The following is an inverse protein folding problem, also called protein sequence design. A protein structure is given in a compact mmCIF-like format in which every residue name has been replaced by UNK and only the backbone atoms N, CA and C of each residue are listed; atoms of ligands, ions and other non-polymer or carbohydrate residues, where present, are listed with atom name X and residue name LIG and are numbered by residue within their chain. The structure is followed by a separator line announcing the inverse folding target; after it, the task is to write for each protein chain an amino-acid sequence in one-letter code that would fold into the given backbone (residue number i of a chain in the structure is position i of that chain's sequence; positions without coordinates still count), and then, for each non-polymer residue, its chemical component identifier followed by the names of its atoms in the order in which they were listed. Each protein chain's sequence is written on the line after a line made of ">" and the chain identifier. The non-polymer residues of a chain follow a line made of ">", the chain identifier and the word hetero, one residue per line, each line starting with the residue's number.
data_IF_263648181684
#
_entry.id   IF_263648181684
#
_cell.length_a   1.000
_cell.length_b   1.000
_cell.length_c   1.000
_cell.angle_alpha   90.00
_cell.angle_beta   90.00
_cell.angle_gamma   90.00
#
_symmetry.space_group_name_H-M   'P 1'
#
loop_
_entity.id
_entity.type
_entity.pdbx_description
1 polymer ?
#
# COMPACT_ATOMS: atom_id res chain seq x y z
N UNK A 1 -7.50 4.45 -7.70
CA UNK A 1 -6.94 5.43 -8.62
C UNK A 1 -8.08 6.34 -7.92
N UNK A 2 -9.20 5.91 -8.81
CA UNK A 2 -10.37 6.93 -8.58
C UNK A 2 -10.61 7.31 -7.76
N UNK A 3 -10.39 7.13 -5.96
CA UNK A 3 -10.09 7.71 -4.61
C UNK A 3 -9.85 9.17 -4.44
N UNK A 4 -8.80 9.03 -5.23
CA UNK A 4 -8.30 10.85 -4.67
C UNK A 4 -7.43 10.81 -6.37
N UNK A 5 -7.44 11.87 -6.61
CA UNK A 5 -6.83 12.22 -8.42
C UNK A 5 -5.76 12.84 -7.89
N UNK A 6 -5.04 12.38 -6.96
CA UNK A 6 -3.55 12.55 -6.42
C UNK A 6 -2.70 11.53 -6.37
N UNK A 7 -3.47 10.30 -6.30
CA UNK A 7 -2.95 9.15 -6.54
C UNK A 7 -2.11 8.40 -7.71
N UNK A 8 -1.05 8.49 -7.45
CA UNK A 8 -0.21 8.39 -8.59
C UNK A 8 -0.01 7.08 -8.85
N UNK A 9 0.29 6.04 -8.10
CA UNK A 9 0.30 4.52 -8.29
C UNK A 9 -0.55 3.66 -7.35
N UNK A 10 -1.12 2.65 -7.24
CA UNK A 10 -1.44 1.50 -6.64
C UNK A 10 -1.13 0.19 -7.35
N UNK A 11 -0.33 -0.37 -5.96
CA UNK A 11 -0.03 -1.80 -6.33
C UNK A 11 -0.35 -2.73 -5.19
N UNK A 12 -0.61 -3.95 -5.71
CA UNK A 12 -1.07 -5.01 -4.91
C UNK A 12 0.03 -5.77 -4.57
N UNK A 13 0.13 -6.47 -3.96
CA UNK A 13 1.48 -7.35 -4.03
C UNK A 13 1.00 -8.49 -2.87
N UNK A 14 1.26 -10.03 -2.66
CA UNK A 14 1.80 -11.12 -1.75
C UNK A 14 2.35 -10.67 -1.18
N UNK A 15 2.77 -11.31 0.22
CA UNK A 15 3.63 -11.91 0.98
C UNK A 15 4.84 -11.73 0.82
N UNK A 16 5.17 -12.48 -0.46
CA UNK A 16 6.25 -13.07 -0.75
C UNK A 16 6.61 -11.60 -1.84
N UNK A 17 6.14 -10.98 -2.43
CA UNK A 17 6.43 -9.73 -2.78
C UNK A 17 5.99 -9.89 -4.63
N UNK A 18 4.88 -10.68 -4.65
CA UNK A 18 4.70 -10.90 -5.97
C UNK A 18 3.89 -10.22 -5.90
N UNK A 19 3.71 -9.47 -7.24
CA UNK A 19 2.74 -8.29 -7.75
C UNK A 19 1.37 -8.72 -8.32
N UNK A 20 0.41 -8.79 -8.01
CA UNK A 20 -0.60 -8.93 -7.87
C UNK A 20 -1.79 -8.21 -9.13
N UNK A 21 -0.95 -6.89 -8.86
CA UNK A 21 -1.95 -5.80 -9.73
C UNK A 21 -1.07 -4.59 -9.17
N UNK A 22 -1.09 -3.67 -10.67
CA UNK A 22 -0.32 -2.50 -10.42
C UNK A 22 -1.24 -1.48 -11.53
N UNK A 23 -1.00 -0.39 -11.35
CA UNK A 23 -2.00 0.60 -11.93
C UNK A 23 -1.18 2.34 -11.69
N UNK A 24 -0.88 2.43 -13.28
CA UNK A 24 -0.37 3.91 -12.84
C UNK A 24 -1.53 5.14 -13.34
N UNK A 25 -1.32 6.09 -12.57
CA UNK A 25 -2.33 7.10 -13.33
C UNK A 25 -1.43 7.79 -14.43
N UNK A 26 -2.75 7.88 -15.46
CA UNK A 26 -1.92 8.59 -17.03
C UNK A 26 -1.36 9.65 -16.70
N UNK A 27 -0.04 9.52 -17.52
CA UNK A 27 0.43 10.27 -17.32
C UNK A 27 1.74 11.04 -16.32
N UNK A 28 1.39 9.97 -15.53
CA UNK A 28 2.68 9.93 -14.46
C UNK A 28 3.70 9.31 -14.55
N UNK A 29 4.87 9.88 -14.19
CA UNK A 29 6.23 9.43 -14.47
C UNK A 29 6.73 8.87 -13.58
N UNK A 30 7.36 7.51 -13.28
CA UNK A 30 7.63 7.14 -12.15
C UNK A 30 9.13 7.83 -12.14
N UNK A 31 9.86 7.75 -10.97
CA UNK A 31 10.55 8.39 -10.43
C UNK A 31 11.50 7.50 -9.89
N UNK A 32 11.33 6.02 -9.74
CA UNK A 32 12.27 4.52 -9.69
C UNK A 32 12.38 4.33 -11.01
N UNK A 33 13.46 3.07 -11.03
CA UNK A 33 13.58 2.67 -11.98
C UNK A 33 12.74 1.29 -11.78
N UNK A 34 12.65 0.43 -12.65
CA UNK A 34 11.82 -0.74 -12.26
C UNK A 34 12.46 -1.69 -11.12
N UNK A 35 14.44 -1.55 -11.08
CA UNK A 35 14.82 -2.22 -10.10
C UNK A 35 15.09 -1.64 -8.60
N UNK A 36 14.56 0.12 -8.64
CA UNK A 36 14.04 0.47 -7.34
C UNK A 36 12.76 -0.07 -7.30
N UNK A 37 12.07 0.02 -7.60
CA UNK A 37 11.25 -0.17 -7.66
C UNK A 37 10.90 -1.53 -6.68
N UNK A 38 11.09 -2.04 -7.20
CA UNK A 38 11.33 -4.07 -7.00
C UNK A 38 12.23 -3.77 -5.16
N UNK A 39 12.48 -3.48 -5.28
CA UNK A 39 13.74 -2.75 -3.67
C UNK A 39 12.29 -2.38 -2.94
N UNK A 40 12.35 -1.25 -3.56
CA UNK A 40 11.28 -0.26 -2.54
C UNK A 40 9.88 -1.44 -1.99
N UNK A 41 9.55 -2.09 -2.83
CA UNK A 41 8.57 -2.95 -2.26
C UNK A 41 8.36 -4.23 -1.57
N UNK A 42 9.76 -4.88 -1.65
CA UNK A 42 10.15 -5.62 -1.28
C UNK A 42 10.94 -5.45 0.49
N UNK A 43 11.11 -4.00 0.41
CA UNK A 43 11.35 -3.24 1.72
C UNK A 43 10.35 -3.18 2.56
N UNK A 44 9.18 -2.85 1.92
CA UNK A 44 8.01 -2.68 2.73
C UNK A 44 7.07 -4.17 2.83
N UNK A 45 7.17 -5.32 2.06
CA UNK A 45 7.04 -6.60 2.04
C UNK A 45 7.79 -7.24 3.60
N UNK A 46 9.27 -7.17 3.93
CA UNK A 46 9.42 -7.41 4.48
C UNK A 46 9.46 -6.71 6.11
N UNK A 47 9.33 -5.05 5.96
CA UNK A 47 8.70 -4.49 7.19
C UNK A 47 7.49 -5.48 8.04
N UNK A 48 6.72 -5.32 7.02
CA UNK A 48 5.11 -5.75 7.22
C UNK A 48 5.30 -7.26 7.46
N UNK A 49 6.31 -8.54 7.09
CA UNK A 49 6.30 -9.63 7.66
C UNK A 49 6.85 -9.09 9.68
N UNK A 50 7.88 -8.28 9.70
CA UNK A 50 8.42 -7.46 10.97
C UNK A 50 7.56 -7.31 11.84
N UNK A 51 6.40 -6.59 11.69
CA UNK A 51 5.28 -6.24 11.99
C UNK A 51 4.14 -6.77 12.69
N UNK A 52 4.09 -7.99 11.59
CA UNK A 52 3.34 -9.36 11.97
C UNK A 52 3.44 -10.08 13.13
N UNK A 53 5.17 -10.19 12.87
CA UNK A 53 5.61 -11.27 14.36
C UNK A 53 5.23 -10.35 15.31
N UNK A 54 5.24 -8.78 15.30
CA UNK A 54 4.94 -7.91 16.95
C UNK A 54 3.85 -7.70 17.31
N UNK A 55 2.95 -8.10 16.34
CA UNK A 55 1.34 -8.19 16.95
C UNK A 55 1.24 -8.67 17.94
N UNK A 56 1.12 -10.00 18.29
CA UNK A 56 0.87 -10.58 19.59
C UNK A 56 1.12 -9.85 20.62
N UNK A 57 1.76 -8.65 20.79
CA UNK A 57 2.15 -7.86 22.03
C UNK A 57 1.32 -6.43 21.79
N UNK A 58 1.85 -6.03 20.38
CA UNK A 58 1.20 -4.31 19.96
C UNK A 58 -0.06 -4.64 19.18
N UNK A 59 -0.96 -6.00 18.79
CA UNK A 59 -1.77 -5.58 17.97
C UNK A 59 -1.25 -5.16 16.32
N UNK A 60 -2.43 -5.62 15.49
CA UNK A 60 -2.12 -6.06 14.05
C UNK A 60 -2.07 -4.14 14.00
N UNK A 61 -1.01 -4.31 13.10
CA UNK A 61 -0.78 -2.97 11.99
C UNK A 61 -1.85 -2.59 11.24
N UNK A 62 -1.96 -1.35 10.88
CA UNK A 62 -3.35 -0.96 10.36
C UNK A 62 -2.75 0.10 9.08
N UNK A 63 -2.00 0.68 9.13
CA UNK A 63 -1.31 1.24 7.60
C UNK A 63 0.21 2.03 8.24
N UNK A 64 1.06 2.32 7.16
CA UNK A 64 2.34 3.13 7.25
C UNK A 64 2.22 3.99 6.44
N UNK A 65 2.55 5.16 7.13
CA UNK A 65 2.83 6.17 5.97
C UNK A 65 4.33 6.65 6.15
N UNK A 66 5.20 6.85 4.43
CA UNK A 66 6.42 7.18 4.26
C UNK A 66 5.90 8.66 3.71
N UNK A 67 6.17 9.60 4.17
CA UNK A 67 6.29 11.04 3.37
C UNK A 67 8.11 11.70 3.09
N UNK A 68 8.07 11.52 1.39
CA UNK A 68 9.23 12.24 0.87
C UNK A 68 9.01 13.62 0.41
N UNK A 69 9.89 14.02 -0.08
CA UNK A 69 9.84 15.43 -0.47
C UNK A 69 8.72 15.63 -2.01
N UNK A 70 9.04 14.32 -2.58
CA UNK A 70 8.41 14.33 -3.92
C UNK A 70 7.33 13.58 -3.98
N UNK A 71 7.31 12.81 -3.39
CA UNK A 71 5.67 11.84 -2.84
C UNK A 71 5.49 11.31 -1.29
N UNK A 72 4.04 10.76 -0.89
CA UNK A 72 3.53 10.32 -0.66
C UNK A 72 3.76 8.33 -0.60
N UNK A 73 4.03 7.71 0.59
CA UNK A 73 3.80 6.58 0.34
C UNK A 73 2.86 5.59 1.47
N UNK A 74 1.93 4.96 1.30
CA UNK A 74 0.97 4.46 1.88
C UNK A 74 1.30 3.06 1.70
N UNK A 75 1.46 2.19 2.92
CA UNK A 75 1.26 0.51 3.29
C UNK A 75 0.34 0.08 3.61
N UNK A 76 -0.55 -0.85 3.64
CA UNK A 76 -1.45 -1.70 4.10
C UNK A 76 -1.72 -2.85 4.31
N UNK A 77 -2.03 -3.80 5.33
CA UNK A 77 -2.45 -5.16 4.52
C UNK A 77 -3.86 -5.18 4.03
N UNK A 78 -3.98 -6.28 3.00
CA UNK A 78 -4.94 -6.48 2.94
C UNK A 78 -6.06 -7.70 2.95
N UNK A 79 -6.76 -7.79 3.61
CA UNK A 79 -7.42 -9.34 3.97
C UNK A 79 -8.16 -9.25 5.34
N UNK A 80 -8.66 -10.28 5.79
CA UNK A 80 -9.08 -10.93 6.87
C UNK A 80 -8.49 -11.45 7.94
N UNK A 81 -8.30 -11.14 8.91
CA UNK A 81 -7.74 -12.16 10.02
C UNK A 81 -6.36 -12.88 10.01
N UNK A 82 -6.97 -14.21 9.67
CA UNK A 82 -5.84 -14.91 9.70
C UNK A 82 -5.08 -14.97 7.68
N UNK A 83 -5.70 -14.28 7.04
CA UNK A 83 -5.46 -14.46 6.05
C UNK A 83 -4.86 -13.35 5.26
N UNK A 84 -4.57 -12.73 6.01
CA UNK A 84 -4.00 -11.04 6.11
C UNK A 84 -2.21 -11.36 4.95
N UNK A 85 -2.36 -11.86 3.89
CA UNK A 85 -1.27 -12.05 3.34
C UNK A 85 -1.24 -11.29 2.14
N UNK A 86 -1.56 -10.21 1.81
CA UNK A 86 -1.73 -9.35 1.09
C UNK A 86 -0.93 -7.46 1.31
N UNK A 87 -0.56 -7.54 0.14
CA UNK A 87 -0.65 -5.61 1.07
C UNK A 87 -0.55 -4.92 -0.02
N UNK A 88 -1.38 -3.43 0.36
CA UNK A 88 -1.65 -2.78 -0.70
C UNK A 88 -0.22 -1.94 -0.17
N UNK A 89 0.04 -1.07 -1.67
CA UNK A 89 1.24 0.33 -1.84
C UNK A 89 0.41 1.36 -2.36
N UNK A 90 0.20 2.34 -2.25
CA UNK A 90 -0.03 3.34 -2.49
C UNK A 90 0.78 4.83 -2.86
N UNK A 91 1.18 5.25 -3.74
CA UNK A 91 1.62 6.30 -3.72
C UNK A 91 1.33 7.43 -4.41
N UNK A 92 1.64 8.48 -3.79
CA UNK A 92 0.48 10.29 -4.17
C UNK A 92 1.57 11.36 -4.70
N UNK A 93 0.85 11.91 -4.79
CA UNK A 93 1.48 13.27 -4.70
C UNK A 93 1.71 13.87 -3.39
N UNK A 94 2.29 14.86 -2.75
CA UNK A 94 2.99 14.98 -1.60
C UNK A 94 1.96 16.20 -1.06
N UNK A 95 0.85 16.66 -1.94
CA UNK A 95 0.42 17.58 -1.01
C UNK A 95 -0.85 16.71 -0.78
N UNK A 96 -1.27 15.24 -1.29
CA UNK A 96 -2.42 14.17 -1.01
C UNK A 96 -2.58 14.22 0.36
N UNK A 97 -3.93 14.44 0.44
CA UNK A 97 -4.42 13.96 2.14
C UNK A 97 -4.64 12.32 2.18
N UNK A 98 -3.77 11.97 2.96
CA UNK A 98 -3.55 10.39 2.93
C UNK A 98 -4.89 9.96 4.01
N UNK A 99 -5.03 10.87 5.29
CA UNK A 99 -5.87 10.52 6.19
C UNK A 99 -7.27 10.31 5.05
N UNK A 100 -7.60 10.96 4.13
CA UNK A 100 -9.03 10.52 3.11
C UNK A 100 -8.36 9.45 2.92
N UNK A 101 -7.93 9.55 1.82
CA UNK A 101 -7.18 7.72 1.45
C UNK A 101 -7.27 6.93 1.92
N UNK A 102 -6.65 6.89 3.46
CA UNK A 102 -6.67 5.47 4.10
C UNK A 102 -8.22 5.30 4.14
N UNK A 103 -9.07 6.11 4.83
CA UNK A 103 -10.17 5.92 5.09
C UNK A 103 -11.56 5.59 4.11
N UNK A 104 -11.23 5.97 2.69
CA UNK A 104 -11.27 5.91 1.50
C UNK A 104 -11.14 4.16 1.22
N UNK A 105 -9.94 3.77 1.46
CA UNK A 105 -9.62 2.33 1.49
C UNK A 105 -10.36 1.69 1.97
N UNK A 106 -10.54 1.83 3.17
CA UNK A 106 -10.89 1.25 4.12
C UNK A 106 -12.41 1.15 3.99
N UNK A 107 -13.35 2.09 3.31
CA UNK A 107 -15.00 1.49 3.27
C UNK A 107 -14.92 1.02 1.98
N UNK A 108 -13.63 0.75 0.59
CA UNK A 108 -13.70 0.16 -0.61
C UNK A 108 -13.56 -1.45 0.08
N UNK A 109 -12.81 -1.80 1.07
CA UNK A 109 -12.27 -2.95 1.43
C UNK A 109 -13.77 -3.78 2.58
N UNK A 110 -14.21 -3.01 3.43
CA UNK A 110 -15.42 -3.39 4.21
C UNK A 110 -16.67 -3.94 2.87
N UNK A 111 -16.81 -2.78 2.38
CA UNK A 111 -18.05 -2.94 1.03
C UNK A 111 -17.57 -4.24 0.35
N UNK A 112 -16.68 -4.59 -0.43
CA UNK A 112 -16.29 -5.10 -1.26
C UNK A 112 -15.26 -6.49 -0.86
N UNK A 113 -15.66 -6.13 0.37
CA UNK A 113 -15.30 -8.03 1.45
C UNK A 113 -14.73 -9.42 0.25
N UNK A 114 -13.87 -9.22 0.05
CA UNK A 114 -13.46 -10.51 0.31
C UNK A 114 -13.31 -10.80 -1.45
N UNK A 115 -13.34 -10.03 -2.00
CA UNK A 115 -13.34 -10.25 -3.87
C UNK A 115 -11.25 -10.83 -4.20
N UNK A 116 -10.68 -10.62 -3.16
CA UNK A 116 -9.36 -11.09 -3.14
C UNK A 116 -9.05 -12.79 -3.23
#
# INVERSE_FOLDING_TARGET
>A
MDLDPKIRLVTICDISGRVMYSEHREGVRNLLTPEESKRSLELAVNAWKTRGELATKIGKGKYVLAEYEKIKRITMPLGHDKDDNHLLYITTEPEADHSKIISGVGELVIRKTLKF
#
